data_IF_775571446778
#
_entry.id   IF_775571446778
#
_cell.length_a   1.000
_cell.length_b   1.000
_cell.length_c   1.000
_cell.angle_alpha   90.00
_cell.angle_beta   90.00
_cell.angle_gamma   90.00
#
_symmetry.space_group_name_H-M   'P 1'
#
loop_
_entity.id
_entity.type
_entity.pdbx_description
1 polymer ?
#
# COMPACT_ATOMS: atom_id res chain seq x y z
N UNK A 1 50.16 -34.22 29.31
CA UNK A 1 48.81 -33.23 29.48
C UNK A 1 48.53 -32.40 28.93
N UNK A 2 47.61 -32.00 27.41
CA UNK A 2 47.79 -31.39 26.66
C UNK A 2 46.83 -30.46 26.86
N UNK A 3 46.21 -29.29 27.58
CA UNK A 3 45.06 -28.59 27.21
C UNK A 3 44.69 -27.84 25.98
N UNK A 4 43.84 -28.84 25.56
CA UNK A 4 43.46 -27.84 24.29
C UNK A 4 42.45 -26.95 24.62
N UNK A 5 42.36 -25.80 24.45
CA UNK A 5 41.60 -24.53 24.60
C UNK A 5 41.14 -24.34 23.24
N UNK A 6 39.88 -24.35 23.04
CA UNK A 6 38.24 -24.15 21.94
C UNK A 6 38.06 -23.11 22.66
N UNK A 7 38.84 -22.25 21.50
CA UNK A 7 38.42 -20.56 21.49
C UNK A 7 36.87 -20.55 20.52
N UNK A 8 35.63 -20.69 21.14
CA UNK A 8 34.87 -20.42 20.49
C UNK A 8 34.32 -18.94 20.07
N UNK A 9 34.48 -18.95 18.64
CA UNK A 9 34.25 -17.20 17.98
C UNK A 9 33.02 -16.99 17.82
N UNK A 10 32.61 -15.84 18.57
CA UNK A 10 30.72 -15.81 18.36
C UNK A 10 30.90 -14.92 17.69
N UNK A 11 30.52 -15.15 15.84
CA UNK A 11 30.22 -13.72 15.22
C UNK A 11 28.88 -13.29 15.90
N UNK A 12 29.21 -11.87 16.11
CA UNK A 12 28.12 -11.39 16.18
C UNK A 12 27.88 -10.98 14.57
N UNK A 13 26.88 -11.27 14.07
CA UNK A 13 26.53 -10.61 13.01
C UNK A 13 25.39 -9.26 13.60
N UNK A 14 26.35 -7.77 13.11
CA UNK A 14 25.55 -6.90 13.36
C UNK A 14 24.96 -6.25 11.94
N UNK A 15 23.95 -6.80 12.03
CA UNK A 15 22.64 -6.68 11.18
C UNK A 15 22.47 -4.64 11.11
N UNK A 16 23.00 -4.07 10.85
CA UNK A 16 22.98 -2.74 10.00
C UNK A 16 21.41 -2.32 9.89
N UNK A 17 20.60 -1.70 11.19
CA UNK A 17 19.02 -1.52 10.92
C UNK A 17 19.22 -0.39 9.70
N UNK A 18 19.24 -0.05 8.51
CA UNK A 18 18.81 0.68 7.60
C UNK A 18 17.90 1.39 7.97
N UNK A 19 17.33 2.44 8.82
CA UNK A 19 16.28 3.65 8.55
C UNK A 19 15.87 3.91 7.56
N UNK A 20 14.81 3.12 6.94
CA UNK A 20 14.46 3.99 6.14
C UNK A 20 13.55 5.11 5.93
N UNK A 21 14.23 6.29 5.34
CA UNK A 21 13.61 6.94 5.15
C UNK A 21 11.76 7.36 4.41
N UNK A 22 11.15 7.78 5.17
CA UNK A 22 9.52 7.68 4.63
C UNK A 22 9.39 9.12 4.04
N UNK A 23 8.22 8.79 2.71
CA UNK A 23 8.30 10.39 1.83
C UNK A 23 8.95 11.53 1.38
N UNK A 24 10.09 10.26 0.97
CA UNK A 24 10.56 10.90 -0.42
C UNK A 24 10.21 11.46 -1.13
N UNK A 25 10.73 12.30 -2.33
CA UNK A 25 10.20 12.93 -3.02
C UNK A 25 11.31 13.08 -3.87
N UNK A 26 10.97 12.73 -5.77
CA UNK A 26 12.02 12.90 -6.69
C UNK A 26 11.73 14.27 -7.42
N UNK A 27 12.58 14.95 -7.63
CA UNK A 27 12.01 16.38 -8.40
C UNK A 27 11.99 15.80 -9.33
N UNK A 28 11.29 16.91 -10.83
CA UNK A 28 11.68 16.57 -12.24
C UNK A 28 11.15 17.61 -12.72
N UNK A 29 12.63 17.59 -13.59
CA UNK A 29 12.17 19.63 -14.33
C UNK A 29 10.98 19.83 -14.96
N UNK A 30 10.43 21.71 -14.64
CA UNK A 30 9.41 21.43 -15.45
C UNK A 30 7.92 20.91 -14.59
N UNK A 31 7.85 19.89 -13.54
CA UNK A 31 6.78 19.10 -13.42
C UNK A 31 6.94 19.13 -11.72
N UNK A 32 5.67 18.77 -11.21
CA UNK A 32 5.71 18.63 -9.72
C UNK A 32 6.03 17.19 -9.03
N UNK A 33 6.51 17.23 -7.98
CA UNK A 33 7.54 16.32 -7.88
C UNK A 33 6.48 15.24 -7.64
N UNK A 34 7.22 13.76 -7.27
CA UNK A 34 6.26 13.00 -6.25
C UNK A 34 6.67 12.15 -5.69
N UNK A 35 6.08 11.43 -4.66
CA UNK A 35 6.76 10.54 -3.38
C UNK A 35 7.06 9.71 -4.11
N UNK A 36 8.25 8.56 -3.78
CA UNK A 36 9.10 7.44 -4.01
C UNK A 36 9.06 6.67 -3.01
N UNK A 37 9.01 5.42 -2.87
CA UNK A 37 9.44 4.62 -2.08
C UNK A 37 8.48 4.50 -0.49
N UNK A 38 8.58 3.74 0.69
CA UNK A 38 7.65 3.74 1.74
C UNK A 38 7.22 5.02 1.98
N UNK A 39 5.93 5.72 2.53
CA UNK A 39 5.10 6.90 2.65
C UNK A 39 4.14 6.66 3.68
N UNK A 40 3.58 7.83 4.38
CA UNK A 40 2.36 7.43 5.53
C UNK A 40 1.33 8.42 5.01
N UNK A 41 0.36 9.20 5.71
CA UNK A 41 -0.98 9.80 4.89
C UNK A 41 -0.45 11.07 5.67
N UNK A 42 0.72 11.32 6.04
CA UNK A 42 1.83 13.29 6.41
C UNK A 42 2.06 13.71 5.20
N UNK A 43 2.94 12.24 4.04
CA UNK A 43 2.95 12.64 3.09
C UNK A 43 2.25 12.93 1.90
N UNK A 44 1.11 12.42 1.80
CA UNK A 44 0.24 12.76 1.16
C UNK A 44 -0.75 13.99 1.30
N UNK A 45 -1.03 14.48 2.71
CA UNK A 45 -1.57 15.78 3.35
C UNK A 45 -0.69 16.84 3.10
N UNK A 46 0.85 16.71 2.60
CA UNK A 46 1.75 17.46 2.62
C UNK A 46 1.51 18.83 1.72
N UNK A 47 2.21 19.94 1.95
CA UNK A 47 1.73 21.26 1.09
C UNK A 47 1.50 20.66 -0.58
N UNK A 48 2.64 19.63 -1.63
CA UNK A 48 2.79 19.90 -2.52
C UNK A 48 1.61 18.76 -2.88
N UNK A 49 0.59 18.26 -2.14
CA UNK A 49 -0.25 16.68 -2.71
C UNK A 49 -1.31 17.28 -2.07
N UNK A 50 -1.74 18.39 -1.03
CA UNK A 50 -2.93 18.93 -0.08
C UNK A 50 -3.91 18.75 -1.46
N UNK A 51 -3.33 19.48 -2.67
CA UNK A 51 -4.34 20.24 -3.55
C UNK A 51 -5.64 18.94 -4.20
N UNK A 52 -5.32 17.73 -4.13
CA UNK A 52 -6.15 16.65 -4.61
C UNK A 52 -6.15 15.90 -3.29
N UNK A 53 -5.29 15.63 -2.22
CA UNK A 53 -5.40 14.74 -1.43
C UNK A 53 -6.64 15.43 -0.48
N UNK A 54 -6.83 16.20 0.43
CA UNK A 54 -8.00 16.86 0.76
C UNK A 54 -9.41 16.66 0.36
N UNK A 55 -9.62 17.65 -0.87
CA UNK A 55 -10.53 17.41 -1.70
C UNK A 55 -11.50 16.03 -1.73
N UNK A 56 -10.63 15.07 -2.43
CA UNK A 56 -11.07 13.88 -2.66
C UNK A 56 -11.48 13.03 -0.96
N UNK A 57 -10.43 13.37 0.04
CA UNK A 57 -10.62 12.89 1.03
C UNK A 57 -12.16 13.32 1.62
N UNK A 58 -12.51 14.97 1.74
CA UNK A 58 -13.19 15.28 2.55
C UNK A 58 -14.29 14.89 1.72
N UNK A 59 -14.38 15.23 0.60
CA UNK A 59 -16.01 15.17 -0.12
C UNK A 59 -16.72 13.81 -0.28
N UNK A 60 -15.54 12.61 0.11
CA UNK A 60 -15.74 10.94 -0.24
C UNK A 60 -17.00 10.86 0.93
N UNK A 61 -18.38 10.68 0.82
CA UNK A 61 -19.12 9.82 1.89
C UNK A 61 -18.68 8.92 1.86
N UNK A 62 -18.59 7.51 3.00
CA UNK A 62 -18.63 6.29 3.09
C UNK A 62 -19.77 6.09 3.58
N UNK A 63 -20.12 5.17 2.89
CA UNK A 63 -21.16 4.07 3.25
C UNK A 63 -20.78 3.12 4.45
N UNK A 64 -21.73 3.53 5.29
CA UNK A 64 -20.80 3.01 6.95
C UNK A 64 -22.06 2.06 7.32
N UNK A 65 -22.80 1.73 6.75
CA UNK A 65 -23.57 0.46 6.78
C UNK A 65 -23.46 -0.39 5.75
N UNK A 66 -22.61 -0.19 5.04
CA UNK A 66 -22.33 -1.25 4.18
C UNK A 66 -20.66 -1.78 4.35
N UNK A 67 -19.88 -1.72 5.50
CA UNK A 67 -18.41 -1.57 5.57
C UNK A 67 -18.69 -2.30 7.44
N UNK A 68 -19.77 -1.09 7.86
CA UNK A 68 -19.76 -1.18 9.28
C UNK A 68 -19.52 -2.86 9.67
N UNK A 69 -20.37 -4.08 9.26
CA UNK A 69 -20.53 -5.27 9.31
C UNK A 69 -19.07 -6.33 9.27
N UNK A 70 -18.21 -5.75 8.66
CA UNK A 70 -16.68 -6.34 8.52
C UNK A 70 -15.63 -5.38 9.23
N UNK A 71 -15.84 -4.63 10.16
CA UNK A 71 -14.84 -3.78 10.86
C UNK A 71 -14.00 -4.82 12.04
N UNK A 72 -14.80 -5.96 12.56
CA UNK A 72 -13.42 -6.72 13.75
C UNK A 72 -13.38 -7.49 12.49
N UNK A 73 -13.44 -7.93 11.10
CA UNK A 73 -12.94 -8.94 10.01
C UNK A 73 -11.83 -8.18 9.85
N UNK A 74 -12.36 -7.21 8.78
CA UNK A 74 -10.44 -6.47 8.37
C UNK A 74 -9.95 -6.35 8.87
N UNK A 75 -9.77 -6.27 10.44
CA UNK A 75 -8.58 -6.30 11.17
C UNK A 75 -7.36 -6.86 11.34
N UNK A 76 -8.35 -8.17 11.02
CA UNK A 76 -7.15 -9.28 10.68
C UNK A 76 -6.14 -9.44 9.60
N UNK A 77 -7.03 -8.28 8.96
CA UNK A 77 -6.02 -7.97 7.32
C UNK A 77 -4.88 -7.22 7.34
N UNK A 78 -3.82 -7.48 6.43
CA UNK A 78 -2.44 -6.67 5.90
C UNK A 78 -2.92 -5.81 4.90
N UNK A 79 -3.07 -4.67 4.52
CA UNK A 79 -3.09 -4.22 3.60
C UNK A 79 -1.60 -3.28 3.25
N UNK A 80 -1.36 -3.58 1.76
CA UNK A 80 -0.42 -3.30 0.97
C UNK A 80 -0.86 -2.57 0.00
N UNK A 81 -0.47 -1.09 -0.11
CA UNK A 81 -1.14 -0.28 -1.26
C UNK A 81 0.22 0.10 -1.80
N UNK A 82 -0.06 -0.20 -3.56
CA UNK A 82 0.97 0.71 -4.44
C UNK A 82 0.24 1.77 -5.08
N UNK A 83 0.82 2.98 -5.33
CA UNK A 83 0.46 4.36 -5.57
C UNK A 83 1.04 5.34 -6.31
N UNK A 84 0.95 5.96 -7.32
CA UNK A 84 1.31 6.92 -8.02
C UNK A 84 1.19 8.21 -7.37
N UNK A 85 1.55 9.26 -6.98
CA UNK A 85 1.24 10.15 -6.21
C UNK A 85 0.81 11.81 -7.88
N UNK A 86 1.41 10.97 -9.10
CA UNK A 86 1.44 11.25 -10.31
C UNK A 86 0.24 10.83 -11.49
N UNK A 87 -0.67 9.77 -10.80
CA UNK A 87 -1.62 9.08 -11.40
C UNK A 87 -2.43 9.27 -10.61
N UNK A 88 -3.66 10.01 -12.18
CA UNK A 88 -5.36 10.28 -11.69
C UNK A 88 -5.73 9.18 -10.93
N UNK A 89 -6.18 7.83 -10.75
CA UNK A 89 -6.79 7.01 -10.43
C UNK A 89 -5.99 6.81 -8.81
N UNK A 90 -5.04 7.05 -8.61
CA UNK A 90 -4.21 6.93 -7.08
C UNK A 90 -4.62 8.48 -6.26
N UNK A 91 -4.61 9.63 -7.20
CA UNK A 91 -5.36 11.16 -6.39
C UNK A 91 -7.00 10.76 -6.59
N UNK A 92 -7.54 9.69 -6.75
CA UNK A 92 -9.08 9.86 -6.99
C UNK A 92 -9.44 8.63 -6.01
N UNK A 93 -9.00 7.60 -5.43
CA UNK A 93 -9.23 6.38 -4.91
C UNK A 93 -8.14 6.27 -3.53
N UNK A 94 -6.94 6.79 -3.67
CA UNK A 94 -6.59 6.79 -2.21
C UNK A 94 -7.01 7.26 -1.41
N UNK A 95 -7.12 8.72 -1.32
CA UNK A 95 -7.83 9.54 -0.06
C UNK A 95 -9.32 8.81 0.07
N UNK A 96 -9.79 8.14 -0.19
CA UNK A 96 -11.24 7.64 -0.29
C UNK A 96 -11.22 6.33 0.45
N UNK A 97 -9.97 5.34 -0.11
CA UNK A 97 -9.34 4.16 0.56
C UNK A 97 -8.95 4.54 2.09
N UNK A 98 -8.26 5.58 2.66
CA UNK A 98 -7.58 5.67 3.68
C UNK A 98 -9.42 6.28 4.24
N UNK A 99 -9.86 7.40 3.83
CA UNK A 99 -11.17 7.52 4.62
C UNK A 99 -12.02 6.33 5.35
N UNK A 100 -12.26 5.42 4.23
CA UNK A 100 -12.70 4.27 4.84
C UNK A 100 -12.02 3.47 6.01
N UNK A 101 -10.79 3.42 5.68
CA UNK A 101 -9.96 2.54 7.03
C UNK A 101 -10.46 3.44 8.08
N UNK A 102 -10.33 4.48 7.99
CA UNK A 102 -9.88 4.95 9.54
C UNK A 102 -11.56 5.69 10.09
N UNK A 103 -12.89 5.34 9.14
CA UNK A 103 -13.94 5.11 9.61
C UNK A 103 -14.79 4.17 10.58
N UNK A 104 -13.96 2.78 9.84
CA UNK A 104 -13.99 1.64 10.60
C UNK A 104 -12.45 1.65 11.64
N UNK A 105 -12.07 2.39 12.11
CA UNK A 105 -10.96 2.53 12.88
C UNK A 105 -10.32 0.80 12.10
N UNK A 106 -9.45 1.03 11.15
CA UNK A 106 -9.33 -0.29 10.94
C UNK A 106 -7.17 0.55 11.75
N UNK A 107 -6.76 -0.86 11.86
CA UNK A 107 -5.31 -0.28 12.61
C UNK A 107 -4.33 -0.09 11.47
N UNK A 108 -4.16 1.13 11.39
CA UNK A 108 -3.17 2.15 10.22
C UNK A 108 -1.74 1.62 10.29
N UNK A 109 -1.28 0.33 11.42
CA UNK A 109 -0.28 -0.21 11.24
C UNK A 109 -0.03 -1.36 10.73
N UNK A 110 -1.31 -1.63 10.29
CA UNK A 110 -1.67 -3.12 9.34
C UNK A 110 -1.59 -2.24 8.09
N UNK A 111 -1.75 -0.95 7.62
CA UNK A 111 -1.24 -0.21 6.47
C UNK A 111 -0.02 -0.02 5.75
N UNK A 112 0.52 -0.88 4.87
CA UNK A 112 1.89 -0.22 4.22
C UNK A 112 1.42 0.32 3.07
N UNK A 113 2.07 1.53 2.63
CA UNK A 113 2.20 2.27 1.65
C UNK A 113 2.98 2.28 1.25
N UNK A 114 3.68 2.28 -0.37
CA UNK A 114 4.43 2.60 -1.05
C UNK A 114 4.36 3.34 -2.57
N UNK A 115 5.06 4.42 -2.62
CA UNK A 115 4.58 5.28 -3.99
C UNK A 115 5.78 5.04 -4.81
N UNK A 116 5.23 5.14 -5.84
CA UNK A 116 5.81 4.22 -7.80
C UNK A 116 6.34 5.32 -8.43
N UNK A 117 7.80 5.10 -9.24
CA UNK A 117 8.27 6.51 -9.73
C UNK A 117 7.63 6.38 -11.13
N UNK A 118 7.73 7.54 -11.92
CA UNK A 118 6.77 8.14 -12.81
C UNK A 118 8.12 7.76 -13.91
N UNK A 119 9.20 7.99 -13.67
CA UNK A 119 10.57 8.00 -14.94
C UNK A 119 10.72 6.92 -15.83
N UNK A 120 10.84 7.18 -17.17
CA UNK A 120 10.98 5.73 -18.20
C UNK A 120 11.55 4.73 -17.41
N UNK A 121 12.73 4.37 -16.68
CA UNK A 121 13.54 3.52 -16.69
C UNK A 121 13.18 2.78 -15.33
N UNK A 122 12.37 3.74 -14.70
CA UNK A 122 11.95 2.96 -13.31
C UNK A 122 10.71 2.61 -13.01
N UNK A 123 9.70 3.02 -14.64
CA UNK A 123 7.99 3.48 -14.10
C UNK A 123 7.31 2.24 -13.31
N UNK A 124 7.05 2.52 -12.39
CA UNK A 124 6.45 2.21 -11.41
C UNK A 124 6.78 0.80 -10.84
N UNK A 125 8.25 1.31 -10.38
CA UNK A 125 9.37 0.63 -9.55
C UNK A 125 9.31 1.57 -8.44
N UNK A 126 9.67 1.22 -6.93
CA UNK A 126 10.01 1.94 -5.44
C UNK A 126 11.98 1.48 -6.17
N UNK A 127 12.01 2.58 -5.17
CA UNK A 127 13.75 2.30 -4.84
C UNK A 127 13.99 0.98 -4.21
N UNK A 128 13.38 0.17 -3.38
CA UNK A 128 14.08 -1.34 -2.63
C UNK A 128 13.22 -2.40 -3.08
N UNK A 129 12.17 -2.11 -4.28
CA UNK A 129 11.87 -3.24 -5.32
C UNK A 129 10.76 -4.20 -4.70
N UNK A 130 9.57 -3.46 -3.51
CA UNK A 130 8.69 -3.53 -2.84
C UNK A 130 7.56 -3.98 -3.96
N UNK A 131 7.43 -3.60 -4.95
CA UNK A 131 6.85 -4.51 -5.95
C UNK A 131 7.29 -5.84 -6.75
N UNK A 132 8.42 -6.12 -6.23
CA UNK A 132 9.05 -7.40 -7.03
C UNK A 132 8.08 -8.46 -6.91
N UNK A 133 7.63 -9.07 -7.77
CA UNK A 133 6.92 -10.53 -7.79
C UNK A 133 5.54 -10.67 -7.22
N UNK A 134 5.08 -8.99 -7.21
CA UNK A 134 3.42 -8.66 -6.58
C UNK A 134 3.01 -8.19 -8.27
N UNK A 135 3.01 -8.30 -9.35
CA UNK A 135 3.25 -8.23 -10.95
C UNK A 135 1.82 -6.37 -10.53
N UNK A 136 2.64 -5.48 -10.14
CA UNK A 136 2.18 -4.49 -9.86
C UNK A 136 1.88 -3.74 -11.45
N UNK A 137 1.36 -3.58 -11.97
CA UNK A 137 1.55 -3.22 -13.73
C UNK A 137 0.35 -1.43 -13.34
N UNK A 138 -0.26 -1.91 -12.63
CA UNK A 138 -1.78 -0.80 -12.27
C UNK A 138 -1.52 0.25 -11.14
N UNK A 139 -1.65 1.27 -11.16
CA UNK A 139 -1.75 2.03 -9.85
C UNK A 139 -3.11 2.81 -9.25
N UNK A 140 -3.63 2.65 -8.40
CA UNK A 140 -3.66 2.80 -7.38
C UNK A 140 -3.75 0.45 -7.12
N UNK A 141 -2.71 0.00 -6.62
CA UNK A 141 -3.13 -1.74 -6.18
C UNK A 141 -3.43 -2.21 -4.59
N UNK A 142 -3.95 -1.84 -4.68
CA UNK A 142 -4.60 -2.12 -2.71
C UNK A 142 -4.85 -4.14 -2.89
N UNK A 143 -3.68 -4.65 -2.20
CA UNK A 143 -3.44 -5.79 -2.22
C UNK A 143 -4.12 -6.18 -0.21
N UNK A 144 -5.20 -7.25 -0.02
CA UNK A 144 -5.27 -7.68 1.24
C UNK A 144 -4.38 -8.58 1.48
N UNK A 145 -4.22 -9.20 2.74
CA UNK A 145 -3.23 -10.37 2.92
C UNK A 145 -4.14 -10.39 4.20
N UNK A 146 -4.32 -12.41 4.47
CA UNK A 146 -5.13 -12.88 5.36
C UNK A 146 -3.79 -14.03 6.26
N UNK A 147 -3.49 -14.08 7.16
CA UNK A 147 -2.61 -15.16 7.18
C UNK A 147 -1.25 -15.27 6.88
N UNK A 148 -0.87 -14.12 6.02
CA UNK A 148 0.46 -13.79 5.53
C UNK A 148 -0.22 -14.04 3.79
N UNK A 149 -1.09 -14.98 3.63
CA UNK A 149 -1.50 -15.08 1.79
C UNK A 149 -2.05 -13.90 1.50
N UNK A 150 -2.00 -13.64 -0.06
CA UNK A 150 -3.16 -12.35 -0.74
C UNK A 150 -4.30 -12.88 -0.64
N UNK A 151 -5.33 -12.40 -0.05
CA UNK A 151 -6.40 -12.96 -0.40
C UNK A 151 -7.38 -12.51 -1.74
N UNK A 152 -6.86 -11.31 -1.77
CA UNK A 152 -7.25 -10.80 -3.12
C UNK A 152 -6.91 -9.07 -3.20
N UNK A 153 -7.25 -8.47 -4.04
CA UNK A 153 -6.69 -7.17 -4.37
C UNK A 153 -7.45 -6.21 -5.25
N UNK A 154 -7.67 -5.27 -4.71
CA UNK A 154 -7.84 -4.23 -5.92
C UNK A 154 -7.09 -3.09 -6.93
N UNK A 155 -7.30 -3.58 -8.21
CA UNK A 155 -6.48 -2.22 -9.13
C UNK A 155 -7.48 -1.26 -9.66
N UNK A 156 -6.82 0.08 -9.92
CA UNK A 156 -7.23 1.23 -10.55
C UNK A 156 -8.42 1.58 -9.66
N UNK A 157 -9.52 1.03 -9.91
CA UNK A 157 -10.41 1.27 -9.17
C UNK A 157 -11.71 -0.09 -8.74
N UNK A 158 -12.69 0.00 -8.15
CA UNK A 158 -13.52 -0.83 -7.49
C UNK A 158 -14.27 -1.11 -8.46
N UNK A 159 -14.84 -2.48 -8.98
CA UNK A 159 -16.09 -2.98 -9.42
C UNK A 159 -17.21 -2.51 -9.41
N UNK A 160 -17.73 -2.05 -8.10
CA UNK A 160 -19.14 -1.95 -7.58
C UNK A 160 -18.59 -0.14 -6.87
N UNK A 161 -18.10 -0.71 -5.55
CA UNK A 161 -17.81 0.25 -4.95
C UNK A 161 -16.60 0.10 -4.12
N UNK A 162 -15.49 0.68 -3.23
CA UNK A 162 -14.54 0.68 -2.56
C UNK A 162 -15.53 -0.23 -1.34
N UNK A 163 -16.14 0.20 -0.84
CA UNK A 163 -16.71 -0.49 0.32
C UNK A 163 -17.22 -1.90 0.27
N UNK A 164 -18.18 -2.13 -1.08
CA UNK A 164 -18.71 -3.31 -1.51
C UNK A 164 -17.34 -4.16 -2.01
N UNK A 165 -16.39 -3.99 -2.60
CA UNK A 165 -15.52 -4.71 -3.11
C UNK A 165 -14.62 -5.13 -1.71
N UNK A 166 -14.11 -4.09 -0.90
CA UNK A 166 -13.59 -4.07 0.69
C UNK A 166 -14.58 -5.81 1.42
N UNK A 167 -15.51 -5.67 1.24
CA UNK A 167 -16.92 -6.11 1.60
C UNK A 167 -16.45 -7.92 1.29
N UNK A 168 -16.96 -8.00 0.05
CA UNK A 168 -16.60 -8.97 -0.66
C UNK A 168 -15.03 -9.66 -0.51
N UNK A 169 -14.14 -9.15 -0.06
CA UNK A 169 -12.87 -9.59 -0.18
C UNK A 169 -12.37 -10.47 1.18
N UNK A 170 -13.72 -9.20 2.21
CA UNK A 170 -13.06 -9.56 3.50
C UNK A 170 -13.65 -10.87 4.33
N UNK A 171 -15.37 -10.45 3.18
CA UNK A 171 -16.09 -12.03 3.82
C UNK A 171 -15.73 -13.22 3.07
N UNK A 172 -14.70 -12.76 2.14
CA UNK A 172 -14.30 -14.17 1.47
C UNK A 172 -15.29 -14.57 0.23
N UNK A 173 -16.21 -13.84 -0.29
CA UNK A 173 -17.45 -14.09 -1.11
C UNK A 173 -16.53 -13.94 -2.62
N UNK A 174 -16.70 -14.59 -3.64
CA UNK A 174 -16.12 -14.57 -5.17
C UNK A 174 -16.14 -12.86 -5.75
N UNK A 175 -14.89 -12.61 -6.01
CA UNK A 175 -14.78 -11.24 -6.55
C UNK A 175 -13.11 -11.09 -7.73
N UNK A 176 -13.35 -10.67 -8.43
CA UNK A 176 -12.48 -10.58 -9.32
C UNK A 176 -12.30 -9.28 -9.95
N UNK A 177 -10.95 -9.03 -9.90
CA UNK A 177 -10.79 -7.21 -9.80
C UNK A 177 -10.72 -6.90 -11.13
N UNK A 178 -10.65 -5.60 -11.32
CA UNK A 178 -10.53 -4.84 -12.59
C UNK A 178 -9.12 -5.57 -12.55
N UNK A 179 -8.93 -5.95 -14.30
CA UNK A 179 -7.45 -5.98 -15.11
C UNK A 179 -7.17 -7.33 -14.21
N UNK A 180 -7.87 -8.21 -13.77
CA UNK A 180 -7.68 -9.44 -13.01
C UNK A 180 -6.50 -10.51 -13.95
N UNK A 181 -6.37 -10.47 -15.29
CA UNK A 181 -4.52 -11.02 -15.74
C UNK A 181 -3.65 -10.96 -15.25
N UNK A 182 -3.87 -9.71 -15.04
CA UNK A 182 -2.48 -9.25 -13.80
C UNK A 182 -2.96 -10.40 -12.40
N UNK A 183 -3.26 -11.37 -11.69
CA UNK A 183 -3.40 -12.22 -11.19
C UNK A 183 -2.37 -13.27 -11.29
N UNK A 184 -1.47 -13.52 -10.89
CA UNK A 184 -0.92 -14.86 -10.88
C UNK A 184 -0.79 -15.25 -9.84
N UNK A 185 -1.73 -16.33 -9.42
CA UNK A 185 -2.11 -17.31 -8.20
C UNK A 185 -1.04 -18.56 -9.07
N UNK A 186 -0.28 -19.02 -8.17
CA UNK A 186 0.23 -19.77 -8.21
C UNK A 186 -0.25 -20.86 -7.53
#
# INVERSE_FOLDING_TARGET
MKTCILSLFSFFFFTTLTSQKINQEIAVDNQQPFLIGPINVEGLNSKMYQNWYKPNYINYEVDVAKINSIKDKISEYKILLFLGTWCGDSKREVPRFIKILETINFPLSNLKMVALDKRKDSYKKSPTGEEWGLNITRVPTFIFYKNGKEVNRIIENPIESLEADIKKIVTQKPYTPNYSKSLHFD
#
